data_IF_831407317237
#
_entry.id   IF_831407317237
#
_cell.length_a   1.000
_cell.length_b   1.000
_cell.length_c   1.000
_cell.angle_alpha   90.00
_cell.angle_beta   90.00
_cell.angle_gamma   90.00
#
_symmetry.space_group_name_H-M   'P 1'
#
loop_
_entity.id
_entity.type
_entity.pdbx_description
1 polymer ?
#
# COMPACT_ATOMS: atom_id res chain seq x y z
N UNK A 1 75.44 46.41 -4.08
CA UNK A 1 74.65 45.64 -4.56
C UNK A 1 74.26 44.50 -4.12
N UNK A 2 73.40 43.88 -3.10
CA UNK A 2 73.11 42.47 -2.50
C UNK A 2 71.57 42.49 -2.80
N UNK A 3 71.35 41.60 -4.37
CA UNK A 3 69.97 41.38 -4.35
C UNK A 3 69.75 40.12 -4.21
N UNK A 4 68.47 40.62 -2.80
CA UNK A 4 68.05 39.35 -2.61
C UNK A 4 67.29 38.72 -3.09
N UNK A 5 67.02 37.12 -3.54
CA UNK A 5 66.43 36.08 -4.49
C UNK A 5 64.78 35.74 -3.35
N UNK A 6 64.02 36.45 -3.43
CA UNK A 6 63.04 35.99 -2.47
C UNK A 6 62.34 34.54 -3.65
N UNK A 7 62.84 33.08 -2.95
CA UNK A 7 62.23 32.26 -3.68
C UNK A 7 60.38 32.00 -2.88
N UNK A 8 59.84 32.26 -3.78
CA UNK A 8 58.27 31.82 -3.88
C UNK A 8 57.85 30.61 -3.58
N UNK A 9 58.41 29.90 -2.36
CA UNK A 9 57.61 28.23 -1.85
C UNK A 9 55.83 28.11 -2.61
N UNK A 10 55.36 27.89 -3.63
CA UNK A 10 53.83 27.69 -3.75
C UNK A 10 53.90 26.62 -3.34
N UNK A 11 53.23 25.91 -2.08
CA UNK A 11 53.10 24.59 -1.60
C UNK A 11 51.76 23.66 -2.76
N UNK A 12 52.03 23.42 -3.11
CA UNK A 12 50.80 22.09 -4.07
C UNK A 12 50.23 22.13 -3.06
N UNK A 13 48.80 22.37 -2.44
CA UNK A 13 47.80 21.88 -1.51
C UNK A 13 47.39 20.94 -2.85
N UNK A 14 47.75 19.50 -2.76
CA UNK A 14 46.99 17.88 -3.42
C UNK A 14 45.73 18.10 -2.43
N UNK A 15 44.47 18.02 -3.39
CA UNK A 15 43.66 17.94 -3.04
C UNK A 15 43.09 16.61 -2.43
N UNK A 16 42.91 16.39 -0.90
CA UNK A 16 42.45 15.79 -0.24
C UNK A 16 41.24 14.95 -0.94
N UNK A 17 41.33 13.67 -0.89
CA UNK A 17 40.21 13.03 -1.80
C UNK A 17 39.45 13.02 -0.24
N UNK A 18 37.98 13.73 -0.89
CA UNK A 18 37.01 13.69 0.41
C UNK A 18 36.15 11.90 0.02
N UNK A 19 36.76 11.64 1.43
CA UNK A 19 36.38 10.78 2.01
C UNK A 19 34.70 9.81 1.49
N UNK A 20 34.24 9.65 0.22
CA UNK A 20 32.64 9.38 0.09
C UNK A 20 32.14 9.44 1.52
N UNK A 21 31.16 10.07 1.58
CA UNK A 21 30.69 9.75 2.83
C UNK A 21 29.53 8.61 2.74
N UNK A 22 29.73 7.36 3.66
CA UNK A 22 29.27 6.23 3.03
C UNK A 22 27.65 6.84 3.02
N UNK A 23 27.01 6.04 2.55
CA UNK A 23 25.69 6.02 2.00
C UNK A 23 24.72 5.41 3.25
N UNK A 24 23.85 5.68 4.18
CA UNK A 24 23.54 7.16 4.29
C UNK A 24 24.45 8.07 5.16
N UNK A 25 24.67 9.52 5.47
CA UNK A 25 25.37 10.21 5.39
C UNK A 25 24.40 11.03 6.55
N UNK A 26 23.43 11.43 6.57
CA UNK A 26 21.90 11.92 6.93
C UNK A 26 20.77 11.37 7.23
N UNK A 27 19.43 11.66 7.75
CA UNK A 27 18.54 11.30 8.11
C UNK A 27 18.09 11.24 6.58
N UNK A 28 17.25 9.62 6.56
CA UNK A 28 16.54 8.83 5.63
C UNK A 28 15.17 9.52 5.85
N UNK A 29 14.65 9.96 4.73
CA UNK A 29 13.12 10.57 5.60
C UNK A 29 12.06 9.34 4.54
N UNK A 30 11.15 8.58 4.80
CA UNK A 30 9.94 7.80 4.51
C UNK A 30 8.94 8.61 4.80
N UNK A 31 8.12 8.74 3.43
CA UNK A 31 7.10 9.58 3.35
C UNK A 31 5.88 8.54 3.27
N UNK A 32 4.66 8.49 4.06
CA UNK A 32 3.32 7.90 4.02
C UNK A 32 2.48 8.59 3.32
N UNK A 33 1.01 8.16 2.41
CA UNK A 33 0.22 8.94 1.47
C UNK A 33 -0.92 9.03 2.74
N UNK A 34 -1.09 8.10 4.22
CA UNK A 34 -1.93 7.63 4.94
C UNK A 34 -1.81 8.12 6.00
N UNK A 35 -3.29 8.32 6.52
CA UNK A 35 -3.31 8.46 8.60
C UNK A 35 -2.48 8.28 9.24
N UNK A 36 -1.66 8.51 10.43
CA UNK A 36 -1.19 7.60 11.48
C UNK A 36 -2.10 6.51 12.08
N UNK A 37 -1.58 5.26 12.53
CA UNK A 37 -1.90 4.09 12.40
C UNK A 37 -2.83 3.20 11.05
N UNK A 38 -3.12 3.70 9.91
CA UNK A 38 -2.96 2.90 8.38
C UNK A 38 -2.20 2.16 8.56
N UNK A 39 -2.06 0.86 7.38
CA UNK A 39 -1.03 -0.16 7.31
C UNK A 39 -0.43 0.33 7.18
N UNK A 40 -0.05 1.22 5.96
CA UNK A 40 1.70 1.93 5.19
C UNK A 40 2.02 2.35 6.49
N UNK A 41 1.17 3.25 7.08
CA UNK A 41 2.51 4.24 8.30
C UNK A 41 2.82 3.42 9.43
N UNK A 42 2.00 2.45 9.57
CA UNK A 42 2.62 1.04 11.11
C UNK A 42 3.63 0.70 9.96
N UNK A 43 3.58 0.07 9.27
CA UNK A 43 4.83 -0.75 7.99
C UNK A 43 6.20 0.37 7.97
N UNK A 44 5.99 1.44 7.77
CA UNK A 44 6.93 2.57 8.07
C UNK A 44 7.71 2.76 8.71
N UNK A 45 6.65 2.92 9.94
CA UNK A 45 7.39 3.21 10.86
C UNK A 45 8.24 1.95 11.83
N UNK A 46 7.65 0.58 11.76
CA UNK A 46 8.56 -0.74 12.06
C UNK A 46 9.97 -0.41 11.37
N UNK A 47 10.08 -0.53 10.04
CA UNK A 47 10.67 -0.60 9.25
C UNK A 47 11.76 0.26 9.48
N UNK A 48 11.32 1.91 9.97
CA UNK A 48 11.89 3.22 9.90
C UNK A 48 13.00 2.75 11.27
N UNK A 49 12.32 2.06 12.08
CA UNK A 49 12.82 2.09 13.39
C UNK A 49 14.13 1.10 13.02
N UNK A 50 13.82 -0.24 12.56
CA UNK A 50 14.54 -1.19 12.41
C UNK A 50 16.04 -0.84 11.84
N UNK A 51 16.05 0.16 10.55
CA UNK A 51 16.96 0.79 9.82
C UNK A 51 17.46 1.45 10.42
N UNK A 52 16.86 2.34 11.35
CA UNK A 52 17.18 3.36 12.08
C UNK A 52 18.45 2.58 13.21
N UNK A 53 18.59 1.50 13.40
CA UNK A 53 19.65 0.67 14.16
C UNK A 53 20.94 1.19 13.82
N UNK A 54 21.18 0.43 12.33
CA UNK A 54 22.83 0.45 11.55
C UNK A 54 22.47 1.54 10.67
N UNK A 55 21.15 2.86 9.97
CA UNK A 55 21.18 3.61 9.63
C UNK A 55 22.05 5.04 9.85
N UNK A 56 21.80 5.30 11.34
CA UNK A 56 21.42 6.04 12.06
C UNK A 56 19.85 7.09 11.81
N UNK A 57 19.88 8.09 11.68
CA UNK A 57 17.79 8.67 11.73
C UNK A 57 17.66 8.36 10.33
N UNK A 58 16.50 7.35 10.83
CA UNK A 58 15.37 7.05 9.74
C UNK A 58 13.75 7.51 9.96
N UNK A 59 13.11 8.61 9.72
CA UNK A 59 12.40 9.22 9.95
C UNK A 59 10.95 9.29 9.22
N UNK A 60 9.84 8.81 9.51
CA UNK A 60 8.50 8.60 8.95
C UNK A 60 7.45 10.13 8.72
N UNK A 61 7.29 10.47 7.81
CA UNK A 61 6.67 11.98 7.64
C UNK A 61 5.37 11.40 6.92
N UNK A 62 4.20 11.53 7.54
CA UNK A 62 2.65 11.28 6.68
C UNK A 62 2.65 12.65 5.84
N UNK A 63 1.96 12.92 4.78
CA UNK A 63 1.49 13.58 3.79
C UNK A 63 0.33 13.15 3.24
N UNK A 64 -0.89 13.54 3.89
CA UNK A 64 -2.15 12.79 3.94
C UNK A 64 -3.01 13.47 2.95
N UNK A 65 -3.65 13.01 1.64
CA UNK A 65 -4.70 13.48 0.69
C UNK A 65 -4.71 13.15 -0.68
N UNK A 66 -6.30 13.11 -1.19
CA UNK A 66 -5.95 12.90 -2.63
C UNK A 66 -5.96 11.49 -2.77
N UNK A 67 -6.23 10.37 -1.71
CA UNK A 67 -5.75 8.79 -1.89
C UNK A 67 -4.41 8.51 -2.18
N UNK A 68 -3.18 9.50 -0.95
CA UNK A 68 -2.36 9.40 -1.69
C UNK A 68 -1.03 9.94 -2.72
N UNK A 69 -2.01 10.35 -3.96
CA UNK A 69 -1.52 11.44 -4.56
C UNK A 69 -0.75 12.56 -4.15
N UNK A 70 -0.87 13.00 -3.44
CA UNK A 70 -0.09 14.49 -2.07
C UNK A 70 1.05 14.46 -2.10
N UNK A 71 1.19 12.86 -1.15
CA UNK A 71 2.50 12.52 -1.24
C UNK A 71 3.31 12.17 -2.26
N UNK A 72 2.65 11.19 -3.18
CA UNK A 72 3.53 10.38 -4.93
C UNK A 72 4.00 11.89 -5.62
N UNK A 73 3.18 12.73 -5.63
CA UNK A 73 3.51 14.28 -6.11
C UNK A 73 4.75 14.85 -6.07
N UNK A 74 4.84 14.93 -3.81
CA UNK A 74 6.21 15.23 -3.46
C UNK A 74 7.13 14.54 -3.15
N UNK A 75 6.92 12.99 -3.70
CA UNK A 75 8.02 12.60 -3.77
C UNK A 75 8.26 11.94 -5.05
N UNK A 76 7.90 12.03 -6.13
CA UNK A 76 8.16 12.27 -7.75
C UNK A 76 9.22 13.47 -7.90
N UNK A 77 8.90 14.46 -7.26
CA UNK A 77 9.24 16.19 -7.15
C UNK A 77 10.61 16.08 -6.83
N UNK A 78 11.15 14.86 -5.57
CA UNK A 78 12.33 15.13 -4.75
C UNK A 78 13.77 14.70 -5.15
N UNK A 79 14.79 15.12 -4.70
CA UNK A 79 16.28 14.96 -5.33
C UNK A 79 16.34 13.79 -5.30
N UNK A 80 16.55 13.03 -6.58
CA UNK A 80 17.24 11.42 -6.90
C UNK A 80 18.31 11.23 -5.81
N UNK A 81 18.63 11.35 -4.62
CA UNK A 81 19.81 11.11 -3.53
C UNK A 81 19.62 10.12 -2.87
N UNK A 82 18.44 9.31 -2.96
CA UNK A 82 18.24 7.95 -1.92
C UNK A 82 17.78 8.82 -0.16
N UNK A 83 17.72 9.75 0.11
CA UNK A 83 17.33 10.64 0.98
C UNK A 83 15.63 10.55 1.36
N UNK A 84 14.88 10.60 0.38
CA UNK A 84 13.19 10.20 -0.14
C UNK A 84 12.98 9.16 -0.34
N UNK A 85 12.13 8.60 0.87
CA UNK A 85 11.67 7.05 -0.16
C UNK A 85 9.94 7.15 0.28
N UNK A 86 9.65 6.48 -0.06
CA UNK A 86 7.65 6.22 -0.52
C UNK A 86 7.31 5.28 0.16
N UNK A 87 6.55 4.69 1.37
CA UNK A 87 6.12 3.28 1.49
C UNK A 87 4.40 3.10 1.45
N UNK A 88 4.19 3.21 0.07
CA UNK A 88 2.63 2.97 -0.26
C UNK A 88 1.87 1.95 -0.71
N UNK A 89 0.80 2.03 -0.72
CA UNK A 89 0.18 0.77 -1.38
C UNK A 89 -0.37 0.72 -3.13
N UNK A 90 -0.92 -0.22 -3.51
CA UNK A 90 -0.91 -0.19 -4.76
C UNK A 90 -1.95 0.84 -5.82
N UNK A 91 -2.39 1.26 -4.58
CA UNK A 91 -3.16 2.77 -5.18
C UNK A 91 -2.44 3.82 -6.47
N UNK A 92 -1.63 4.06 -6.05
CA UNK A 92 -0.29 4.92 -6.30
C UNK A 92 0.06 4.81 -7.78
N UNK A 93 0.13 3.30 -7.97
CA UNK A 93 0.85 3.01 -9.20
C UNK A 93 -0.21 2.19 -10.29
N UNK A 94 -1.08 2.03 -9.69
CA UNK A 94 -2.13 0.94 -10.18
C UNK A 94 -3.52 1.25 -10.25
N UNK A 95 -4.43 1.85 -9.17
CA UNK A 95 -5.42 2.69 -9.32
C UNK A 95 -5.36 3.94 -9.80
N UNK A 96 -5.03 5.11 -9.06
CA UNK A 96 -5.51 5.75 -9.19
C UNK A 96 -4.98 6.97 -10.68
N UNK A 97 -3.88 5.85 -11.22
CA UNK A 97 -3.79 6.90 -12.56
C UNK A 97 -4.74 6.45 -13.34
N UNK A 98 -5.81 5.27 -13.12
CA UNK A 98 -6.98 5.00 -13.92
C UNK A 98 -8.15 5.58 -13.84
N UNK A 99 -8.12 5.85 -11.93
CA UNK A 99 -9.27 6.59 -11.73
C UNK A 99 -9.67 8.05 -11.54
N UNK A 100 -8.47 9.01 -11.84
CA UNK A 100 -8.53 9.90 -11.73
C UNK A 100 -8.66 10.77 -12.88
N UNK A 101 -9.28 11.97 -13.35
CA UNK A 101 -8.89 12.45 -14.42
C UNK A 101 -7.42 12.80 -15.24
N UNK A 102 -6.86 12.74 -13.87
CA UNK A 102 -5.42 13.41 -14.00
C UNK A 102 -4.90 13.28 -12.75
N UNK A 103 -3.65 12.29 -12.72
CA UNK A 103 -2.78 12.22 -11.40
C UNK A 103 -1.29 13.14 -11.32
N UNK A 104 -0.62 13.75 -10.54
CA UNK A 104 0.21 14.45 -10.74
C UNK A 104 1.38 14.06 -10.74
N UNK A 105 1.44 12.84 -10.99
CA UNK A 105 2.71 12.29 -11.18
C UNK A 105 2.94 11.02 -12.56
N UNK A 106 3.61 10.40 -13.15
CA UNK A 106 3.82 9.51 -13.49
C UNK A 106 4.70 8.57 -13.04
N UNK A 107 3.28 6.94 -12.66
CA UNK A 107 3.34 6.21 -12.06
C UNK A 107 4.45 5.31 -12.39
N UNK A 108 4.75 4.93 -13.57
CA UNK A 108 5.82 3.37 -13.96
C UNK A 108 7.02 4.54 -14.31
N UNK A 109 7.31 6.02 -14.58
CA UNK A 109 8.37 6.86 -15.24
C UNK A 109 8.64 7.90 -13.78
N UNK A 110 8.32 8.43 -12.91
CA UNK A 110 8.82 8.95 -11.70
C UNK A 110 9.25 8.54 -10.55
N UNK A 111 9.07 6.99 -10.63
CA UNK A 111 9.43 6.05 -9.22
C UNK A 111 9.86 5.07 -9.90
N UNK A 112 10.98 4.98 -9.22
CA UNK A 112 12.42 3.56 -8.91
C UNK A 112 11.13 2.66 -7.92
N UNK A 113 11.43 1.26 -8.04
CA UNK A 113 11.10 0.27 -7.54
C UNK A 113 12.03 -0.33 -6.13
N UNK A 114 11.88 0.33 -4.68
CA UNK A 114 12.79 -0.72 -3.87
C UNK A 114 12.58 -1.98 -3.16
N UNK A 115 11.04 -1.92 -2.59
CA UNK A 115 10.74 -3.42 -2.37
C UNK A 115 9.44 -3.21 -2.48
N UNK A 116 8.13 -4.36 -2.80
CA UNK A 116 7.51 -5.01 -2.12
C UNK A 116 8.01 -4.86 -0.78
N UNK A 117 6.69 -5.14 0.35
CA UNK A 117 6.36 -5.50 1.70
C UNK A 117 5.63 -6.44 2.34
N UNK A 118 4.76 -6.67 1.65
CA UNK A 118 3.19 -7.14 1.89
C UNK A 118 2.36 -7.02 0.70
N UNK A 119 1.26 -8.36 0.87
CA UNK A 119 -0.01 -8.02 0.26
C UNK A 119 -1.09 -8.26 1.52
N UNK A 120 -1.69 -7.56 1.42
CA UNK A 120 -2.82 -6.92 2.44
C UNK A 120 -4.26 -7.64 1.96
N UNK A 121 -4.99 -8.59 2.23
CA UNK A 121 -6.20 -9.29 1.54
C UNK A 121 -7.49 -8.40 2.58
N UNK A 122 -8.25 -8.30 1.53
CA UNK A 122 -9.45 -8.07 1.94
C UNK A 122 -10.20 -8.77 2.02
N UNK A 123 -11.59 -8.91 3.09
CA UNK A 123 -12.65 -9.85 3.51
C UNK A 123 -13.70 -9.20 2.62
N UNK A 124 -15.07 -10.07 2.40
CA UNK A 124 -16.03 -9.82 2.40
C UNK A 124 -16.73 -9.78 3.19
N UNK A 125 -16.87 -8.91 4.36
CA UNK A 125 -17.29 -8.81 5.51
C UNK A 125 -19.04 -8.55 5.55
N UNK A 126 -19.81 -8.70 6.50
CA UNK A 126 -21.44 -8.54 6.50
C UNK A 126 -21.94 -8.62 7.78
N UNK A 127 -22.31 -7.77 7.79
CA UNK A 127 -23.23 -7.29 9.07
C UNK A 127 -24.39 -8.38 9.81
N UNK A 128 -24.63 -9.41 11.16
CA UNK A 128 -25.52 -10.50 11.04
C UNK A 128 -27.23 -10.02 10.83
N UNK A 129 -27.50 -8.71 10.34
CA UNK A 129 -28.35 -8.04 9.97
C UNK A 129 -29.27 -8.79 8.69
N UNK A 130 -27.93 -8.99 8.18
CA UNK A 130 -28.14 -9.62 6.57
C UNK A 130 -28.35 -11.24 6.88
N UNK A 131 -29.94 -12.32 6.18
CA UNK A 131 -29.23 -13.31 6.98
C UNK A 131 -28.93 -13.98 5.96
N UNK A 132 -27.84 -13.99 5.92
CA UNK A 132 -26.46 -14.94 4.81
C UNK A 132 -25.24 -15.29 6.09
N UNK A 133 -25.42 -16.87 6.22
CA UNK A 133 -24.14 -17.34 6.58
C UNK A 133 -23.11 -17.39 6.00
N UNK A 134 -22.92 -17.93 4.61
CA UNK A 134 -22.69 -18.07 3.23
C UNK A 134 -22.49 -17.59 2.50
N UNK A 135 -20.90 -17.44 1.76
CA UNK A 135 -21.24 -16.71 0.21
C UNK A 135 -22.45 -16.78 -0.41
N UNK A 136 -22.68 -18.07 -0.85
CA UNK A 136 -24.04 -18.30 -1.57
C UNK A 136 -25.11 -17.61 -1.11
N UNK A 137 -25.57 -17.37 0.17
CA UNK A 137 -26.56 -17.63 0.73
C UNK A 137 -26.71 -15.72 0.52
N UNK A 138 -25.74 -15.00 0.74
CA UNK A 138 -25.41 -13.81 0.66
C UNK A 138 -25.64 -13.77 -0.94
N UNK A 139 -25.35 -14.16 -2.12
CA UNK A 139 -25.53 -13.66 -3.42
C UNK A 139 -26.72 -13.74 -3.64
N UNK A 140 -27.47 -14.84 -3.12
CA UNK A 140 -28.25 -15.16 -3.54
C UNK A 140 -29.68 -14.10 -2.73
N UNK A 141 -29.33 -13.48 -1.30
CA UNK A 141 -30.13 -12.79 -1.01
C UNK A 141 -29.79 -11.21 -1.76
N UNK A 142 -28.96 -10.58 -1.71
CA UNK A 142 -28.74 -9.67 -2.44
C UNK A 142 -28.98 -9.39 -4.25
N UNK A 143 -29.30 -10.65 -4.68
CA UNK A 143 -29.89 -10.90 -6.31
C UNK A 143 -31.64 -10.47 -6.15
N UNK A 144 -31.79 -11.13 -4.71
CA UNK A 144 -33.53 -11.11 -4.60
C UNK A 144 -33.91 -9.81 -4.10
N UNK A 145 -33.02 -8.72 -3.39
CA UNK A 145 -33.07 -7.29 -2.60
C UNK A 145 -32.18 -6.52 -3.62
N UNK A 146 -32.21 -6.34 -4.79
CA UNK A 146 -31.45 -4.97 -5.44
C UNK A 146 -31.59 -3.81 -4.45
N UNK A 147 -29.98 -3.36 -4.59
CA UNK A 147 -30.12 -1.84 -4.28
C UNK A 147 -30.77 -1.77 -2.36
N UNK A 148 -31.30 -2.95 -1.67
CA UNK A 148 -31.33 -3.00 -0.28
C UNK A 148 -30.23 -3.48 0.58
N UNK A 149 -29.26 -3.45 0.44
CA UNK A 149 -28.14 -3.31 1.19
C UNK A 149 -27.27 -2.22 0.34
N UNK A 150 -26.47 -1.47 1.83
CA UNK A 150 -25.88 -0.40 1.61
C UNK A 150 -23.87 -1.11 2.23
N UNK A 151 -22.94 -0.60 1.34
CA UNK A 151 -21.59 -1.06 1.50
C UNK A 151 -20.62 -0.01 1.91
N UNK A 152 -19.78 -0.16 2.99
CA UNK A 152 -18.84 1.09 3.46
C UNK A 152 -18.07 1.00 2.61
N UNK A 153 -16.71 2.05 2.38
CA UNK A 153 -15.40 2.09 1.82
C UNK A 153 -14.87 3.11 2.19
N UNK A 154 -13.51 2.85 2.58
CA UNK A 154 -12.63 4.04 3.02
C UNK A 154 -12.53 5.15 1.90
N UNK A 155 -13.78 5.59 1.14
CA UNK A 155 -13.79 6.79 0.33
C UNK A 155 -13.97 6.70 -1.11
N UNK A 156 -14.44 7.33 -2.09
CA UNK A 156 -14.75 7.86 -3.31
C UNK A 156 -12.91 6.89 -4.01
N UNK A 157 -13.12 5.98 -4.65
CA UNK A 157 -11.30 6.06 -5.38
C UNK A 157 -10.39 4.70 -4.79
N UNK A 158 -10.78 4.53 -3.35
CA UNK A 158 -10.40 3.52 -2.66
C UNK A 158 -10.39 2.21 -2.96
N UNK A 159 -9.22 1.23 -2.83
CA UNK A 159 -9.26 -0.05 -3.10
C UNK A 159 -10.94 -0.99 -2.45
N UNK A 160 -10.98 -0.48 -1.43
CA UNK A 160 -12.80 -0.76 -1.30
C UNK A 160 -13.34 -0.37 -1.77
N UNK A 161 -13.96 0.52 -2.34
CA UNK A 161 -14.64 0.94 -3.22
C UNK A 161 -14.36 0.28 -4.62
N UNK A 162 -13.63 0.03 -5.02
CA UNK A 162 -13.19 -0.86 -6.57
C UNK A 162 -13.55 -1.78 -6.57
N UNK A 163 -12.93 -2.65 -5.40
CA UNK A 163 -13.17 -3.95 -5.15
C UNK A 163 -14.48 -4.69 -4.70
N UNK A 164 -15.09 -3.43 -4.70
CA UNK A 164 -16.75 -3.70 -4.37
C UNK A 164 -18.04 -3.39 -5.24
N UNK A 165 -17.48 -1.98 -6.29
CA UNK A 165 -18.32 -2.04 -7.76
C UNK A 165 -17.92 -3.58 -8.52
N UNK A 166 -16.43 -3.77 -8.49
CA UNK A 166 -16.05 -5.34 -9.07
C UNK A 166 -16.82 -6.27 -8.69
N UNK A 167 -16.64 -6.62 -7.68
CA UNK A 167 -17.72 -7.48 -6.83
C UNK A 167 -19.03 -7.56 -7.47
N UNK A 168 -19.49 -6.54 -7.34
CA UNK A 168 -21.31 -5.90 -7.71
C UNK A 168 -21.23 -6.47 -9.15
N UNK A 169 -20.68 -6.04 -10.11
CA UNK A 169 -20.55 -6.09 -11.50
C UNK A 169 -20.17 -7.48 -11.87
N UNK A 170 -19.19 -8.09 -11.79
CA UNK A 170 -19.22 -9.32 -12.19
C UNK A 170 -20.13 -10.80 -11.08
N UNK A 171 -20.84 -10.43 -9.72
CA UNK A 171 -21.49 -11.08 -9.51
C UNK A 171 -23.06 -10.84 -9.57
N UNK A 172 -23.23 -9.66 -10.45
CA UNK A 172 -24.93 -9.53 -10.84
C UNK A 172 -25.38 -8.89 -9.40
N UNK A 173 -24.78 -8.09 -8.76
CA UNK A 173 -26.01 -7.78 -7.60
C UNK A 173 -25.71 -5.98 -7.35
N UNK A 174 -26.65 -5.47 -7.00
CA UNK A 174 -26.87 -4.01 -6.59
C UNK A 174 -26.56 -3.61 -4.96
N UNK A 175 -25.81 -2.83 -4.50
CA UNK A 175 -25.86 -2.26 -3.05
C UNK A 175 -25.51 -1.04 -3.32
N UNK A 176 -25.65 0.21 -2.17
CA UNK A 176 -25.48 1.45 -2.02
C UNK A 176 -24.48 1.86 -1.48
N UNK A 177 -23.76 2.57 -2.26
CA UNK A 177 -22.01 2.96 -1.75
C UNK A 177 -22.47 3.87 -0.95
N UNK A 178 -21.83 3.88 0.64
CA UNK A 178 -21.82 4.91 1.32
C UNK A 178 -20.51 5.36 1.85
N UNK A 179 -19.53 6.35 1.43
CA UNK A 179 -18.19 6.89 1.39
C UNK A 179 -17.69 7.23 3.22
N UNK A 180 -17.30 6.85 3.63
CA UNK A 180 -16.88 7.07 4.98
C UNK A 180 -15.11 7.99 4.57
N UNK A 181 -14.55 8.26 5.62
CA UNK A 181 -13.28 9.23 5.52
C UNK A 181 -11.86 8.19 6.05
N UNK A 182 -12.13 7.12 5.32
CA UNK A 182 -11.10 5.92 5.59
C UNK A 182 -12.03 4.65 6.76
N UNK A 183 -11.20 2.95 6.25
CA UNK A 183 -11.83 2.26 7.85
C UNK A 183 -11.97 2.61 8.73
N UNK A 184 -11.06 3.67 9.38
CA UNK A 184 -11.87 3.73 10.69
C UNK A 184 -13.07 4.08 11.09
N UNK A 185 -13.33 4.64 10.16
CA UNK A 185 -14.97 4.76 10.44
C UNK A 185 -16.23 3.92 9.77
N UNK A 186 -15.42 3.61 8.91
CA UNK A 186 -15.85 2.36 7.76
C UNK A 186 -16.53 1.01 8.94
N UNK A 187 -15.70 0.61 9.63
CA UNK A 187 -15.54 -0.47 10.33
C UNK A 187 -16.40 -0.10 11.08
N UNK A 188 -16.56 0.42 11.61
CA UNK A 188 -17.20 1.10 13.27
C UNK A 188 -18.89 1.13 12.71
N UNK A 189 -18.66 1.91 11.54
CA UNK A 189 -20.44 1.85 10.89
C UNK A 189 -20.82 0.80 10.18
N UNK A 190 -20.09 -0.31 10.06
CA UNK A 190 -20.64 -2.38 9.41
C UNK A 190 -20.81 -2.62 11.00
N UNK A 191 -20.18 -2.70 12.14
CA UNK A 191 -20.49 -3.18 13.27
C UNK A 191 -21.50 -2.80 13.73
N UNK A 192 -21.93 -1.66 13.87
CA UNK A 192 -22.90 -1.13 14.32
C UNK A 192 -24.11 -0.98 13.44
N UNK A 193 -24.29 -1.77 12.58
CA UNK A 193 -25.39 -1.98 11.17
C UNK A 193 -25.79 -0.89 10.33
N UNK A 194 -25.23 0.56 10.37
CA UNK A 194 -25.66 1.18 9.60
C UNK A 194 -25.25 1.02 8.41
N UNK A 195 -24.48 0.23 7.83
CA UNK A 195 -23.97 -0.42 6.81
C UNK A 195 -24.04 -2.37 6.75
N UNK A 196 -24.69 -2.71 5.82
CA UNK A 196 -24.34 -4.20 5.99
C UNK A 196 -23.47 -4.85 5.43
N UNK A 197 -22.78 -4.26 4.50
CA UNK A 197 -21.34 -5.17 3.57
C UNK A 197 -20.21 -3.87 3.59
N UNK A 198 -19.21 -4.94 4.00
CA UNK A 198 -17.58 -4.12 3.56
C UNK A 198 -16.56 -5.15 3.07
N UNK A 199 -15.61 -4.31 2.48
CA UNK A 199 -14.66 -5.44 2.02
C UNK A 199 -13.14 -4.95 3.07
N UNK A 200 -13.01 -5.50 4.04
CA UNK A 200 -12.03 -5.43 5.31
C UNK A 200 -10.98 -5.66 5.18
N UNK A 201 -9.76 -5.37 6.08
CA UNK A 201 -8.77 -6.05 7.06
C UNK A 201 -9.15 -7.11 7.60
N UNK A 202 -9.03 -8.28 7.96
CA UNK A 202 -8.84 -9.51 9.26
C UNK A 202 -8.60 -8.89 10.16
N UNK A 203 -7.66 -8.23 10.65
CA UNK A 203 -7.34 -7.59 11.85
C UNK A 203 -8.00 -6.87 12.61
N UNK A 204 -8.79 -5.93 11.33
CA UNK A 204 -9.89 -4.65 11.95
C UNK A 204 -11.09 -5.46 12.25
N UNK A 205 -11.58 -6.69 11.88
CA UNK A 205 -12.70 -7.26 12.26
C UNK A 205 -12.52 -8.66 13.01
N UNK A 206 -11.34 -9.43 13.30
CA UNK A 206 -11.13 -10.67 13.84
C UNK A 206 -11.39 -10.78 15.14
N UNK A 207 -11.93 -9.58 16.09
CA UNK A 207 -12.83 -10.03 17.67
C UNK A 207 -14.06 -9.29 17.70
N UNK A 208 -14.12 -8.63 16.27
CA UNK A 208 -16.16 -8.39 15.96
C UNK A 208 -16.24 -9.67 15.05
N UNK A 209 -15.58 -10.68 14.34
CA UNK A 209 -16.47 -11.90 13.58
C UNK A 209 -16.36 -13.07 14.69
N UNK A 210 -15.12 -13.10 15.90
CA UNK A 210 -15.45 -14.03 17.07
C UNK A 210 -16.19 -14.06 18.17
N UNK A 211 -16.61 -12.58 17.99
CA UNK A 211 -17.97 -12.20 19.10
C UNK A 211 -19.21 -12.34 18.05
N UNK A 212 -19.51 -12.55 16.82
CA UNK A 212 -20.61 -12.59 16.03
C UNK A 212 -21.19 -11.52 15.43
N UNK A 213 -20.48 -10.16 15.54
CA UNK A 213 -20.95 -8.86 15.50
C UNK A 213 -20.54 -8.61 13.84
N UNK A 214 -19.98 -9.43 13.40
CA UNK A 214 -19.99 -9.42 11.69
C UNK A 214 -19.56 -10.91 11.27
N UNK A 215 -19.80 -11.35 10.07
CA UNK A 215 -19.31 -12.46 9.37
C UNK A 215 -18.83 -12.48 7.89
N UNK A 216 -17.23 -12.99 8.35
CA UNK A 216 -16.74 -12.97 7.31
C UNK A 216 -16.77 -14.05 6.24
N UNK A 217 -17.40 -13.81 4.91
CA UNK A 217 -18.08 -14.68 4.13
C UNK A 217 -16.73 -15.37 3.11
N UNK A 218 -15.98 -14.08 2.12
CA UNK A 218 -14.67 -15.08 1.35
C UNK A 218 -13.82 -13.45 1.55
N UNK A 219 -12.64 -14.12 0.76
CA UNK A 219 -11.61 -13.60 0.54
C UNK A 219 -11.28 -12.80 -0.42
N UNK A 220 -10.82 -11.68 -0.95
CA UNK A 220 -10.63 -10.95 -2.07
C UNK A 220 -9.71 -10.80 -2.63
N UNK A 221 -8.51 -11.78 -2.35
CA UNK A 221 -7.43 -11.97 -2.35
C UNK A 221 -7.33 -13.48 -3.83
N UNK A 222 -6.91 -13.19 -4.81
CA UNK A 222 -6.38 -14.84 -5.79
C UNK A 222 -5.75 -15.67 -5.35
N UNK A 223 -5.29 -15.45 -3.86
CA UNK A 223 -5.50 -17.34 -3.03
C UNK A 223 -5.84 -16.93 -1.18
N UNK A 224 -5.71 -18.19 -0.90
CA UNK A 224 -6.25 -17.98 0.54
C UNK A 224 -5.24 -17.30 0.96
N UNK A 225 -5.33 -16.91 1.90
CA UNK A 225 -4.34 -16.23 3.07
C UNK A 225 -3.86 -17.05 4.55
N UNK A 226 -2.90 -17.33 4.71
CA UNK A 226 -2.08 -18.27 5.26
C UNK A 226 -2.74 -18.30 7.14
N UNK A 227 -3.25 -16.77 7.23
CA UNK A 227 -3.70 -16.53 8.72
C UNK A 227 -5.21 -17.14 8.60
N UNK A 228 -5.93 -16.79 7.52
CA UNK A 228 -7.57 -17.73 7.50
C UNK A 228 -7.17 -18.95 6.21
N UNK A 229 -6.50 -19.99 6.46
CA UNK A 229 -6.69 -21.06 5.35
C UNK A 229 -8.20 -21.64 5.03
N UNK A 230 -9.21 -21.59 5.65
CA UNK A 230 -10.80 -21.68 6.26
C UNK A 230 -11.35 -20.92 5.34
N UNK A 231 -11.04 -19.67 5.22
CA UNK A 231 -11.52 -18.58 4.39
C UNK A 231 -11.62 -18.74 2.73
N UNK A 232 -12.55 -19.04 2.08
CA UNK A 232 -12.14 -19.75 0.48
C UNK A 232 -12.24 -17.87 -0.12
N UNK A 233 -11.64 -18.01 -1.42
CA UNK A 233 -11.66 -16.63 -2.08
C UNK A 233 -12.78 -16.74 -2.72
N UNK A 234 -13.18 -15.16 -3.37
CA UNK A 234 -14.05 -15.16 -4.51
C UNK A 234 -14.07 -15.84 -5.52
N UNK A 235 -12.63 -16.09 -6.28
CA UNK A 235 -12.16 -16.49 -7.06
C UNK A 235 -13.16 -18.34 -7.25
N UNK A 236 -12.27 -18.88 -6.19
CA UNK A 236 -12.71 -20.22 -5.33
C UNK A 236 -14.25 -20.52 -5.57
N UNK A 237 -15.15 -19.94 -5.24
CA UNK A 237 -16.95 -19.15 -5.08
C UNK A 237 -17.35 -18.65 -6.45
N UNK A 238 -16.71 -18.93 -7.33
CA UNK A 238 -17.45 -18.64 -8.81
C UNK A 238 -17.38 -17.41 -9.30
N UNK A 239 -16.56 -16.29 -9.13
CA UNK A 239 -16.00 -15.75 -9.57
C UNK A 239 -14.35 -15.79 -10.33
N UNK A 240 -13.68 -16.64 -10.72
CA UNK A 240 -12.31 -16.74 -11.12
C UNK A 240 -11.81 -15.41 -12.06
N UNK A 241 -10.60 -15.48 -11.28
CA UNK A 241 -9.49 -14.58 -11.38
C UNK A 241 -9.95 -12.66 -10.74
N UNK A 242 -11.08 -13.09 -10.10
CA UNK A 242 -11.10 -12.27 -8.60
C UNK A 242 -9.81 -11.94 -7.92
N UNK A 243 -9.58 -11.55 -8.02
CA UNK A 243 -8.33 -10.51 -7.30
C UNK A 243 -7.98 -9.08 -7.13
N UNK A 244 -7.86 -9.03 -5.60
CA UNK A 244 -8.33 -7.26 -5.46
C UNK A 244 -7.33 -6.98 -3.84
N UNK A 245 -6.22 -7.79 -3.96
CA UNK A 245 -5.89 -8.05 -2.91
C UNK A 245 -4.97 -6.36 -2.87
N UNK A 246 -4.47 -5.38 -1.97
CA UNK A 246 -3.79 -4.33 -2.04
C UNK A 246 -2.58 -4.58 -1.89
N UNK A 247 -1.72 -4.11 -2.70
CA UNK A 247 0.46 -4.20 -2.15
C UNK A 247 0.40 -3.33 -1.56
N UNK A 248 1.58 -3.65 -0.90
CA UNK A 248 2.50 -2.35 0.24
C UNK A 248 3.69 -2.64 -0.42
N UNK A 249 4.23 -1.45 -0.91
CA UNK A 249 5.67 -1.45 -1.34
C UNK A 249 6.38 -0.30 -0.81
N UNK A 250 7.79 -0.25 -1.04
CA UNK A 250 8.32 1.45 -0.48
C UNK A 250 8.93 1.78 -2.03
N UNK A 251 8.95 2.64 -2.77
CA UNK A 251 9.38 3.55 -3.62
C UNK A 251 10.80 4.33 -3.35
N UNK A 252 11.62 4.92 -4.45
CA UNK A 252 11.73 5.93 -4.61
C UNK A 252 11.98 7.05 -5.86
N UNK A 253 12.28 8.33 -6.26
CA UNK A 253 11.93 9.14 -6.99
C UNK A 253 13.19 8.39 -8.12
N UNK A 254 12.42 8.45 -9.04
CA UNK A 254 13.17 8.11 -10.30
C UNK A 254 14.30 8.48 -10.47
N UNK A 255 15.54 8.24 -10.92
CA UNK A 255 16.70 8.96 -10.96
C UNK A 255 17.65 8.46 -9.84
N UNK A 256 17.47 7.90 -8.84
CA UNK A 256 18.13 7.28 -7.74
C UNK A 256 19.61 6.65 -8.19
N UNK A 257 20.78 7.20 -8.24
CA UNK A 257 21.79 5.46 -8.08
C UNK A 257 21.31 4.20 -7.86
N UNK A 258 21.55 3.83 -8.67
CA UNK A 258 21.32 1.34 -8.48
C UNK A 258 21.62 1.30 -7.53
N UNK A 259 22.91 1.36 -6.96
CA UNK A 259 23.83 1.10 -6.25
C UNK A 259 23.19 1.68 -4.44
N UNK A 260 22.52 3.17 -4.48
CA UNK A 260 21.83 3.52 -3.41
C UNK A 260 20.38 3.29 -3.59
N UNK A 261 20.38 2.42 -4.50
CA UNK A 261 18.40 1.91 -4.47
C UNK A 261 18.68 0.08 -4.04
N UNK A 262 19.74 -0.22 -4.12
CA UNK A 262 20.27 -1.95 -3.75
C UNK A 262 20.53 -1.85 -2.40
N UNK A 263 21.14 -0.55 -1.94
CA UNK A 263 21.50 -0.15 -0.26
C UNK A 263 20.14 -0.28 0.46
N UNK A 264 18.89 1.22 -0.55
CA UNK A 264 17.75 0.97 0.36
C UNK A 264 17.14 -0.46 0.36
N UNK A 265 16.51 -1.06 -0.72
CA UNK A 265 16.43 -2.61 -0.77
C UNK A 265 16.81 -3.15 0.19
N UNK A 266 18.23 -3.28 0.64
CA UNK A 266 18.69 -4.50 1.16
C UNK A 266 18.71 -3.91 2.86
N UNK A 267 18.38 -2.92 3.27
CA UNK A 267 17.98 -2.22 4.66
C UNK A 267 16.50 -2.41 4.68
N UNK A 268 15.26 -2.17 3.64
CA UNK A 268 13.86 -2.50 3.65
C UNK A 268 14.12 -4.05 4.15
N UNK A 269 14.38 -4.87 3.15
CA UNK A 269 14.59 -6.09 2.80
C UNK A 269 15.32 -7.13 4.99
N UNK A 270 16.63 -6.51 5.30
CA UNK A 270 16.76 -6.74 6.44
C UNK A 270 15.63 -6.65 7.59
N UNK A 271 15.45 -4.93 7.43
CA UNK A 271 14.21 -4.61 8.80
C UNK A 271 12.87 -5.45 8.06
N UNK A 272 12.39 -5.78 7.50
CA UNK A 272 11.20 -6.85 7.22
C UNK A 272 11.64 -8.33 7.79
N UNK A 273 12.58 -8.72 7.43
CA UNK A 273 13.20 -10.18 7.91
C UNK A 273 13.50 -10.26 9.04
N UNK A 274 13.62 -9.24 10.07
CA UNK A 274 14.14 -9.34 11.50
C UNK A 274 12.86 -10.15 11.99
N UNK A 275 13.13 -10.65 12.97
CA UNK A 275 11.73 -11.35 13.70
C UNK A 275 10.67 -10.74 14.60
N UNK A 276 10.99 -9.19 15.30
CA UNK A 276 10.18 -8.58 15.39
C UNK A 276 9.58 -7.54 14.59
N UNK A 277 9.83 -7.33 13.53
CA UNK A 277 9.24 -6.18 12.30
C UNK A 277 8.19 -7.74 11.52
N UNK A 278 8.86 -8.87 11.71
CA UNK A 278 8.23 -10.01 10.87
C UNK A 278 6.86 -10.36 11.38
N UNK A 279 6.76 -10.56 13.05
CA UNK A 279 5.75 -10.95 13.72
C UNK A 279 4.93 -9.90 13.96
N UNK A 280 5.25 -8.73 14.13
CA UNK A 280 4.32 -7.71 13.72
C UNK A 280 3.95 -7.19 13.06
N UNK A 281 4.52 -7.32 11.59
CA UNK A 281 3.38 -7.35 10.14
C UNK A 281 2.66 -8.62 10.54
N UNK A 282 2.97 -9.72 10.45
CA UNK A 282 2.20 -11.38 10.13
C UNK A 282 1.14 -10.84 10.94
N UNK A 283 1.03 -10.55 12.10
CA UNK A 283 0.14 -10.23 13.46
C UNK A 283 -1.16 -9.53 12.67
N UNK A 284 -1.09 -8.43 11.33
CA UNK A 284 -2.12 -7.92 10.46
C UNK A 284 -2.87 -9.14 10.03
N UNK A 285 -2.69 -9.94 9.79
CA UNK A 285 -2.91 -11.33 8.89
C UNK A 285 -2.65 -10.77 7.47
N UNK A 286 -1.45 -10.10 6.71
CA UNK A 286 -0.80 -9.63 5.37
C UNK A 286 -0.06 -11.51 5.56
N UNK A 287 0.34 -11.34 3.46
CA UNK A 287 1.42 -11.96 3.71
C UNK A 287 2.36 -11.23 3.51
N UNK A 288 3.86 -11.27 3.64
CA UNK A 288 5.18 -10.74 3.80
C UNK A 288 5.57 -11.02 2.79
N UNK A 289 6.14 -10.45 2.00
CA UNK A 289 6.89 -10.82 0.78
C UNK A 289 8.06 -9.16 0.64
N UNK A 290 9.30 -9.72 0.86
CA UNK A 290 9.97 -8.48 -0.17
C UNK A 290 10.03 -8.92 -1.60
N UNK A 291 10.78 -8.13 -2.69
CA UNK A 291 11.39 -8.35 -3.49
C UNK A 291 12.82 -7.91 -3.88
N UNK A 292 13.45 -7.98 -5.06
CA UNK A 292 14.24 -7.21 -5.44
C UNK A 292 13.90 -5.41 -6.12
N UNK A 293 14.33 -4.86 -6.50
CA UNK A 293 14.37 -3.57 -7.10
C UNK A 293 13.28 -3.96 -8.91
N UNK A 294 13.78 -4.70 -9.50
CA UNK A 294 13.95 -5.34 -10.40
C UNK A 294 12.27 -5.96 -10.65
N UNK A 295 12.22 -6.86 -9.73
CA UNK A 295 10.83 -7.80 -9.56
C UNK A 295 10.11 -6.71 -9.41
N UNK A 296 10.04 -5.57 -8.39
CA UNK A 296 9.12 -4.97 -8.48
C UNK A 296 8.77 -4.21 -9.22
N UNK A 297 9.44 -3.78 -9.91
CA UNK A 297 9.19 -2.61 -11.33
C UNK A 297 8.57 -3.36 -11.88
N UNK A 298 9.03 -4.44 -12.54
CA UNK A 298 8.23 -5.29 -13.50
C UNK A 298 6.90 -5.68 -12.86
N UNK A 299 6.64 -5.87 -11.48
CA UNK A 299 5.33 -6.02 -11.03
C UNK A 299 4.43 -4.95 -10.82
N UNK A 300 4.56 -3.38 -10.35
CA UNK A 300 3.96 -2.46 -10.99
C UNK A 300 3.24 -2.46 -12.14
N UNK A 301 4.30 -2.52 -13.31
CA UNK A 301 3.89 -2.64 -14.60
C UNK A 301 2.58 -3.33 -15.04
N UNK A 302 3.05 -4.97 -14.47
CA UNK A 302 1.67 -5.75 -14.36
C UNK A 302 0.58 -5.72 -13.91
N UNK A 303 0.41 -4.97 -12.65
CA UNK A 303 -0.21 -4.21 -11.67
C UNK A 303 -1.12 -3.39 -12.48
N UNK A 304 -0.40 -2.02 -12.65
CA UNK A 304 -0.92 -1.31 -13.46
C UNK A 304 -1.64 -1.49 -14.77
N UNK A 305 -1.27 -2.56 -15.66
CA UNK A 305 -2.00 -3.22 -16.86
C UNK A 305 -3.39 -3.57 -16.55
N UNK A 306 -3.28 -4.56 -15.16
CA UNK A 306 -4.40 -5.53 -14.48
C UNK A 306 -5.39 -4.43 -14.03
N UNK A 307 -5.25 -3.22 -12.98
CA UNK A 307 -5.91 -2.29 -12.77
C UNK A 307 -6.84 -1.45 -13.53
N UNK A 308 -6.00 -1.04 -14.63
CA UNK A 308 -6.70 -0.83 -16.31
C UNK A 308 -7.75 -1.13 -16.78
N UNK A 309 -7.58 -2.29 -16.48
CA UNK A 309 -9.13 -2.70 -17.15
C UNK A 309 -10.17 -3.54 -15.67
N UNK A 310 -9.66 -3.63 -14.74
CA UNK A 310 -10.55 -3.81 -13.14
C UNK A 310 -11.31 -2.29 -12.94
N UNK A 311 -10.86 -1.34 -13.10
CA UNK A 311 -11.06 0.16 -12.53
C UNK A 311 -12.09 0.55 -13.77
N UNK A 312 -12.00 0.26 -15.06
CA UNK A 312 -12.82 0.19 -16.02
C UNK A 312 -14.26 -0.89 -15.48
N UNK A 313 -13.91 -2.28 -15.91
CA UNK A 313 -14.94 -3.06 -15.41
C UNK A 313 -15.84 -2.94 -14.30
N UNK A 314 -15.07 -2.04 -13.31
CA UNK A 314 -16.11 -1.84 -11.88
C UNK A 314 -16.73 -0.26 -12.10
N UNK A 315 -16.68 0.00 -13.37
CA UNK A 315 -17.38 1.54 -13.36
C UNK A 315 -17.50 2.28 -12.55
N UNK A 316 -16.73 2.17 -11.25
CA UNK A 316 -16.31 3.26 -10.35
C UNK A 316 -15.90 5.21 -11.17
N UNK A 317 -16.28 5.71 -10.50
CA UNK A 317 -16.08 7.13 -11.04
C UNK A 317 -15.83 8.12 -9.66
N UNK A 318 -14.63 8.85 -10.05
CA UNK A 318 -14.37 10.03 -9.33
C UNK A 318 -15.31 11.46 -9.92
N UNK A 319 -16.20 11.89 -9.26
CA UNK A 319 -17.03 12.89 -9.72
C UNK A 319 -16.05 14.25 -9.41
#
# INVERSE_FOLDING_TARGET
MRTLLLALAIGALAPVPAAAQGYPSRTVRIVVGTSPGGSPDVFARLIAQKMSESWGAVVVENRIGANGNIAAEMVSKSAPDGYTAYVCDSAIWAINPHLYAKVPYRPLEDFAGISTISTLPTFLTVHPSVPATTYAEFIAYAKKNPGKLSYASAGNGSIHHITTELFKSLAGISMVHVPYKGMGQAGPALIAGDVQVAFSSYTAMASFAKAGKVRILASADGKRTPALPDIPTIAELGIPGFDMASMLGALAPAGVPRDIVAKLNAGVVAAVASPEVHDKIAGFGVRIGTSTPEQFDALMRAEYEKYAKLVKLSGAKLD
#
